data_IF_530542384704
#
_entry.id   IF_530542384704
#
_cell.length_a   1.000
_cell.length_b   1.000
_cell.length_c   1.000
_cell.angle_alpha   90.00
_cell.angle_beta   90.00
_cell.angle_gamma   90.00
#
_symmetry.space_group_name_H-M   'P 1'
#
loop_
_entity.id
_entity.type
_entity.pdbx_description
1 polymer ?
#
# COMPACT_ATOMS: atom_id res chain seq x y z
N UNK A 1 1.63 -5.41 -14.18
CA UNK A 1 0.71 -3.61 -14.22
C UNK A 1 1.13 -3.13 -12.69
N UNK A 2 1.07 -2.30 -12.42
CA UNK A 2 0.51 -1.77 -10.85
C UNK A 2 0.27 -0.56 -10.82
N UNK A 3 -0.96 -0.51 -10.19
CA UNK A 3 -2.00 0.24 -10.01
C UNK A 3 -2.20 0.48 -8.57
N UNK A 4 -1.20 2.12 -8.43
CA UNK A 4 -1.73 2.86 -7.25
C UNK A 4 -2.72 3.08 -6.47
N UNK A 5 -3.11 3.43 -5.53
CA UNK A 5 -4.11 4.21 -4.99
C UNK A 5 -5.60 3.80 -5.71
N UNK A 6 -6.14 2.94 -6.17
CA UNK A 6 -6.82 2.44 -6.87
C UNK A 6 -8.18 2.41 -6.39
N UNK A 7 -8.29 2.77 -5.63
CA UNK A 7 -9.97 3.60 -4.84
C UNK A 7 -9.78 4.81 -5.39
N UNK A 8 -9.02 5.67 -5.84
CA UNK A 8 -9.27 6.68 -6.27
C UNK A 8 -9.68 7.16 -7.57
N UNK A 9 -9.80 6.01 -8.47
CA UNK A 9 -10.59 5.74 -9.39
C UNK A 9 -11.99 5.52 -9.19
N UNK A 10 -13.18 6.66 -10.27
CA UNK A 10 -14.44 6.58 -10.19
C UNK A 10 -14.81 4.94 -9.84
N UNK A 11 -14.57 4.05 -10.68
CA UNK A 11 -15.21 2.63 -10.84
C UNK A 11 -14.30 1.39 -11.14
N UNK A 12 -13.18 1.26 -9.91
CA UNK A 12 -12.01 0.68 -10.26
C UNK A 12 -12.13 -0.93 -9.66
N UNK A 13 -13.32 -1.50 -9.62
CA UNK A 13 -13.85 -3.02 -9.70
C UNK A 13 -14.36 -3.36 -11.17
N UNK A 14 -14.48 -2.25 -11.90
CA UNK A 14 -14.58 -2.49 -13.26
C UNK A 14 -13.25 -2.48 -14.42
N UNK A 15 -12.15 -1.74 -14.29
CA UNK A 15 -11.20 -1.76 -14.78
C UNK A 15 -10.10 -3.06 -13.90
N UNK A 16 -10.52 -3.72 -12.84
CA UNK A 16 -9.80 -5.02 -12.63
C UNK A 16 -10.47 -5.86 -12.82
N UNK A 17 -11.79 -5.97 -13.09
CA UNK A 17 -12.44 -7.09 -14.09
C UNK A 17 -12.28 -7.28 -15.75
N UNK A 18 -12.18 -5.75 -16.17
CA UNK A 18 -11.45 -6.22 -17.34
C UNK A 18 -9.98 -6.65 -17.69
N UNK A 19 -9.50 -6.25 -17.05
CA UNK A 19 -7.87 -6.76 -16.55
C UNK A 19 -7.94 -8.27 -16.85
N UNK A 20 -8.50 -8.92 -15.67
CA UNK A 20 -8.74 -10.33 -15.26
C UNK A 20 -9.34 -11.13 -16.65
N UNK A 21 -10.57 -10.47 -17.04
CA UNK A 21 -11.27 -11.33 -17.67
C UNK A 21 -10.74 -11.53 -19.50
N UNK A 22 -10.17 -10.27 -19.74
CA UNK A 22 -9.68 -10.04 -21.26
C UNK A 22 -8.24 -9.62 -21.59
N UNK A 23 -7.25 -9.60 -20.03
CA UNK A 23 -5.97 -10.22 -20.20
C UNK A 23 -5.41 -11.12 -18.67
N UNK A 24 -5.39 -12.34 -19.38
CA UNK A 24 -5.48 -13.24 -18.20
C UNK A 24 -3.89 -13.27 -17.50
N UNK A 25 -3.33 -13.56 -19.08
CA UNK A 25 -1.59 -13.35 -19.09
C UNK A 25 -0.58 -12.00 -18.27
N UNK A 26 -1.48 -10.88 -18.31
CA UNK A 26 -1.15 -9.70 -17.32
C UNK A 26 -1.53 -9.61 -15.99
N UNK A 27 -0.11 -10.31 -15.07
CA UNK A 27 -0.09 -9.78 -13.66
C UNK A 27 -0.93 -8.56 -13.46
N UNK A 28 -1.82 -8.53 -12.66
CA UNK A 28 -1.94 -7.04 -11.86
C UNK A 28 -1.61 -7.11 -10.76
N UNK A 29 -1.01 -6.13 -10.04
CA UNK A 29 -1.05 -5.84 -8.51
C UNK A 29 -1.84 -3.87 -8.44
N UNK A 30 -2.86 -4.44 -7.50
CA UNK A 30 -3.31 -2.62 -6.90
C UNK A 30 -3.13 -2.47 -5.24
N UNK A 31 -3.05 -1.31 -5.18
CA UNK A 31 -3.06 -0.72 -3.79
C UNK A 31 -4.06 0.09 -3.41
N UNK A 32 -4.37 -0.01 -2.67
CA UNK A 32 -4.92 1.31 -1.59
C UNK A 32 -5.25 1.15 -0.59
N UNK A 33 -5.49 2.08 0.14
CA UNK A 33 -5.34 2.20 1.86
C UNK A 33 -6.76 1.18 2.25
N UNK A 34 -6.07 0.78 3.49
CA UNK A 34 -6.78 -0.51 4.15
C UNK A 34 -8.45 -0.62 4.13
N UNK A 35 -9.11 0.20 3.40
CA UNK A 35 -10.50 0.60 3.20
C UNK A 35 -11.04 -0.11 2.05
N UNK A 36 -9.98 -0.55 1.17
CA UNK A 36 -10.20 -0.72 -0.33
C UNK A 36 -10.71 -2.51 -0.36
N UNK A 37 -10.25 -3.29 0.57
CA UNK A 37 -10.34 -4.93 0.54
C UNK A 37 -11.72 -4.86 1.25
N UNK A 38 -12.14 -4.25 2.24
CA UNK A 38 -13.13 -4.38 2.94
C UNK A 38 -14.61 -3.62 2.32
N UNK A 39 -14.42 -2.93 0.97
CA UNK A 39 -15.29 -2.65 0.19
C UNK A 39 -15.98 -4.21 -0.69
N UNK A 40 -16.91 -4.45 0.19
CA UNK A 40 -17.97 -5.23 -0.58
C UNK A 40 -18.35 -5.41 -1.92
N UNK A 41 -18.02 -4.14 -2.69
CA UNK A 41 -18.40 -4.08 -4.35
C UNK A 41 -16.98 -4.53 -4.51
N UNK A 42 -15.80 -4.40 -4.38
CA UNK A 42 -14.65 -5.05 -4.87
C UNK A 42 -14.42 -6.11 -4.66
N UNK A 43 -14.76 -6.79 -3.45
CA UNK A 43 -14.94 -8.49 -3.04
C UNK A 43 -15.43 -9.04 -4.36
N UNK A 44 -16.49 -9.19 -4.10
CA UNK A 44 -17.48 -9.72 -4.99
C UNK A 44 -17.24 -9.74 -6.50
N UNK A 45 -16.61 -8.79 -7.21
CA UNK A 45 -16.66 -8.62 -8.33
C UNK A 45 -15.60 -9.53 -9.19
N UNK A 46 -14.18 -9.52 -8.36
CA UNK A 46 -13.29 -10.47 -8.26
C UNK A 46 -13.16 -12.02 -7.70
N UNK A 47 -13.96 -12.33 -7.35
CA UNK A 47 -14.43 -13.46 -6.47
C UNK A 47 -13.68 -14.59 -7.47
N UNK A 48 -12.76 -15.83 -6.96
CA UNK A 48 -12.01 -16.69 -7.64
C UNK A 48 -10.75 -15.86 -8.28
N UNK A 49 -10.54 -14.72 -8.71
CA UNK A 49 -9.86 -14.07 -9.60
C UNK A 49 -9.11 -13.14 -9.10
N UNK A 50 -9.01 -12.81 -7.72
CA UNK A 50 -8.20 -12.25 -6.98
C UNK A 50 -7.49 -13.25 -5.69
N UNK A 51 -6.15 -12.59 -5.60
CA UNK A 51 -5.35 -12.77 -3.87
C UNK A 51 -5.35 -11.37 -3.83
N UNK A 52 -6.01 -11.63 -2.32
CA UNK A 52 -5.53 -10.04 -1.12
C UNK A 52 -4.67 -10.38 0.09
N UNK A 53 -3.27 -9.55 -0.15
CA UNK A 53 -2.42 -9.26 0.94
C UNK A 53 -2.89 -8.19 1.76
N UNK A 54 -2.69 -8.50 3.05
CA UNK A 54 -3.35 -7.22 3.93
C UNK A 54 -1.89 -6.55 4.82
N UNK A 55 -1.75 -5.42 4.30
CA UNK A 55 -0.28 -5.12 5.20
C UNK A 55 -0.44 -4.99 6.54
N UNK A 56 0.08 -5.33 7.32
CA UNK A 56 -0.39 -4.58 9.04
C UNK A 56 0.38 -3.38 9.19
N UNK A 57 0.09 -2.65 9.59
CA UNK A 57 0.95 -1.27 10.29
C UNK A 57 2.55 -2.22 11.17
N UNK A 58 3.85 -1.69 10.84
CA UNK A 58 4.93 -2.04 11.44
C UNK A 58 4.92 -2.00 13.07
N UNK A 59 4.94 -3.03 13.61
CA UNK A 59 5.41 -3.17 15.10
C UNK A 59 7.07 -3.08 15.76
N UNK A 60 7.30 -2.67 16.84
CA UNK A 60 8.29 -2.83 17.61
C UNK A 60 9.36 -4.21 17.03
N UNK A 61 8.57 -5.47 16.86
CA UNK A 61 9.63 -6.84 16.68
C UNK A 61 9.48 -6.74 15.61
N UNK A 62 8.59 -6.13 14.82
CA UNK A 62 9.41 -5.85 13.10
C UNK A 62 11.05 -5.44 12.74
N UNK A 63 11.28 -4.39 13.78
CA UNK A 63 12.62 -3.81 13.67
C UNK A 63 13.65 -4.47 13.35
N UNK A 64 13.87 -5.81 13.95
CA UNK A 64 14.60 -6.93 13.67
C UNK A 64 14.53 -7.50 12.15
N UNK A 65 14.02 -7.34 11.63
CA UNK A 65 13.68 -7.49 10.31
C UNK A 65 14.15 -6.52 9.52
N UNK A 66 14.22 -5.04 9.63
CA UNK A 66 15.05 -4.08 9.14
C UNK A 66 16.10 -3.28 8.91
N UNK A 67 16.74 -4.84 9.69
CA UNK A 67 18.31 -4.69 9.96
C UNK A 67 18.74 -3.01 10.64
N UNK A 68 17.75 -2.49 11.22
CA UNK A 68 17.64 -0.69 11.77
C UNK A 68 17.31 -0.73 13.22
N UNK A 69 17.21 -1.21 14.67
CA UNK A 69 16.75 -1.95 15.47
C UNK A 69 16.37 -0.85 16.23
N UNK A 70 16.82 0.22 16.16
CA UNK A 70 16.83 1.66 17.06
C UNK A 70 15.56 2.37 17.28
N UNK A 71 14.43 2.43 18.45
CA UNK A 71 13.50 3.04 18.32
C UNK A 71 14.03 4.77 17.91
N UNK A 72 14.77 5.23 18.13
CA UNK A 72 15.07 6.55 18.36
C UNK A 72 15.22 6.95 16.90
N UNK A 73 15.71 5.60 15.60
CA UNK A 73 15.42 6.10 13.95
C UNK A 73 13.91 5.65 13.27
N UNK A 74 13.28 5.03 14.16
CA UNK A 74 11.50 5.45 14.06
C UNK A 74 10.61 6.09 14.49
N UNK A 75 11.56 6.76 15.53
CA UNK A 75 10.72 7.87 15.87
C UNK A 75 11.06 8.83 15.25
N UNK A 76 11.96 8.89 14.38
CA UNK A 76 12.83 10.39 13.34
C UNK A 76 12.33 9.58 12.31
N UNK A 77 12.01 8.56 11.71
CA UNK A 77 11.71 8.42 10.27
C UNK A 77 10.36 7.78 10.18
N UNK A 78 9.58 7.56 11.14
CA UNK A 78 8.66 7.36 11.20
C UNK A 78 8.19 5.52 11.18
N UNK A 79 6.81 5.07 11.12
CA UNK A 79 6.71 3.54 10.78
C UNK A 79 6.08 3.01 9.88
N UNK A 80 6.14 3.79 8.46
CA UNK A 80 6.12 3.28 7.21
C UNK A 80 7.46 3.03 6.78
N UNK A 81 7.42 1.63 5.96
CA UNK A 81 8.48 1.18 5.77
C UNK A 81 9.37 1.74 4.82
N UNK A 82 8.84 2.73 3.50
CA UNK A 82 9.68 3.42 2.71
C UNK A 82 10.27 4.63 3.55
N UNK A 83 9.70 4.93 4.50
CA UNK A 83 10.36 6.41 5.43
C UNK A 83 11.70 5.85 6.06
N UNK A 84 11.43 4.38 6.64
CA UNK A 84 11.81 4.01 7.72
C UNK A 84 12.92 2.98 7.12
N UNK A 85 13.58 3.08 6.09
CA UNK A 85 14.50 2.56 5.01
C UNK A 85 15.21 3.53 4.31
N UNK A 86 15.06 4.91 4.93
CA UNK A 86 15.84 5.93 4.49
C UNK A 86 17.23 6.61 5.19
N UNK A 87 18.13 6.12 4.56
CA UNK A 87 19.91 6.59 5.50
C UNK A 87 19.78 8.43 5.73
N UNK A 88 18.64 8.98 5.62
CA UNK A 88 18.58 10.08 5.77
C UNK A 88 17.41 11.31 4.98
N UNK A 89 16.83 11.52 6.68
CA UNK A 89 16.06 12.44 5.96
C UNK A 89 16.18 14.19 4.85
N UNK A 90 15.86 13.58 3.72
CA UNK A 90 16.07 15.09 3.07
C UNK A 90 15.17 15.61 3.45
N UNK A 91 14.99 17.23 2.82
CA UNK A 91 14.22 17.95 3.21
C UNK A 91 12.95 18.17 2.81
N UNK A 92 12.71 16.66 2.56
CA UNK A 92 11.39 16.58 1.82
C UNK A 92 10.08 16.64 2.72
N UNK A 93 10.22 16.27 4.13
CA UNK A 93 9.47 16.25 5.15
C UNK A 93 8.73 17.88 5.51
N UNK A 94 9.28 18.82 5.01
CA UNK A 94 8.95 20.02 5.44
C UNK A 94 7.87 20.16 4.39
N UNK A 95 7.32 19.57 3.55
CA UNK A 95 6.08 20.15 2.47
C UNK A 95 4.58 19.42 2.57
N UNK A 96 4.70 18.27 3.92
CA UNK A 96 3.68 17.54 3.88
C UNK A 96 3.10 18.58 5.44
N UNK A 97 3.83 18.86 6.22
CA UNK A 97 3.61 19.25 7.58
C UNK A 97 3.00 20.60 7.44
N UNK A 98 3.34 21.67 6.37
CA UNK A 98 2.52 22.52 6.17
C UNK A 98 0.77 22.92 5.30
N UNK A 99 0.44 21.96 5.40
CA UNK A 99 -0.82 21.51 4.68
C UNK A 99 -2.18 20.96 6.08
N UNK A 100 -1.77 21.20 7.45
CA UNK A 100 -2.75 20.95 7.96
C UNK A 100 -3.20 22.86 9.06
#
# INVERSE_FOLDING_TARGET
MVLDEIHRLNNPSQLLKIAADYYPETGVLATGSSTLGASARFSDTLTGRKAELWLTPMIEADLGDFESPNLDHRFFFGGLPPFFLEESRGDRVRAESLRI
#
